data_IF_621639735300
#
_entry.id   IF_621639735300
#
_cell.length_a   1.000
_cell.length_b   1.000
_cell.length_c   1.000
_cell.angle_alpha   90.00
_cell.angle_beta   90.00
_cell.angle_gamma   90.00
#
_symmetry.space_group_name_H-M   'P 1'
#
loop_
_entity.id
_entity.type
_entity.pdbx_description
1 polymer ?
#
# COMPACT_ATOMS: atom_id res chain seq x y z
N UNK A 1 61.67 30.16 -22.57
CA UNK A 1 60.24 30.17 -23.29
C UNK A 1 60.00 31.26 -22.15
N UNK A 2 59.26 32.60 -22.61
CA UNK A 2 59.22 33.75 -21.92
C UNK A 2 58.11 33.48 -20.70
N UNK A 3 57.83 34.24 -19.33
CA UNK A 3 57.04 33.95 -18.28
C UNK A 3 55.65 34.41 -18.85
N UNK A 4 55.59 35.24 -19.65
CA UNK A 4 54.28 35.92 -20.24
C UNK A 4 53.58 34.74 -20.61
N UNK A 5 54.27 33.88 -21.56
CA UNK A 5 53.88 32.76 -22.74
C UNK A 5 53.17 31.38 -21.79
N UNK A 6 53.85 31.23 -21.11
CA UNK A 6 53.34 30.60 -19.64
C UNK A 6 51.64 31.02 -19.20
N UNK A 7 51.81 31.99 -18.94
CA UNK A 7 50.63 32.63 -18.07
C UNK A 7 49.46 32.57 -19.28
N UNK A 8 49.94 32.68 -20.58
CA UNK A 8 48.66 33.12 -21.38
C UNK A 8 48.15 31.76 -21.94
N UNK A 9 49.17 30.67 -21.94
CA UNK A 9 48.51 29.01 -22.17
C UNK A 9 47.83 28.33 -20.71
N UNK A 10 48.29 29.10 -19.89
CA UNK A 10 47.54 28.28 -18.38
C UNK A 10 46.30 29.42 -18.58
N UNK A 11 45.89 30.41 -18.74
CA UNK A 11 44.55 31.08 -18.65
C UNK A 11 43.26 30.25 -20.13
N UNK A 12 44.55 30.18 -20.76
CA UNK A 12 43.56 29.41 -21.84
C UNK A 12 42.72 27.93 -21.56
N UNK A 13 44.09 27.36 -21.09
CA UNK A 13 43.28 25.66 -20.56
C UNK A 13 42.46 26.34 -19.33
N UNK A 14 41.70 27.22 -18.51
CA UNK A 14 41.35 27.62 -17.48
C UNK A 14 39.55 27.99 -18.55
N UNK A 15 39.83 28.80 -19.60
CA UNK A 15 38.94 29.36 -20.17
C UNK A 15 38.11 27.96 -20.69
N UNK A 16 39.30 27.05 -21.15
CA UNK A 16 38.70 25.51 -21.58
C UNK A 16 37.91 24.79 -20.86
N UNK A 17 38.52 24.66 -19.20
CA UNK A 17 37.56 23.39 -18.71
C UNK A 17 36.31 24.36 -18.21
N UNK A 18 36.53 25.75 -18.69
CA UNK A 18 34.69 26.62 -17.70
C UNK A 18 34.01 26.19 -19.15
N UNK A 19 34.46 26.07 -20.22
CA UNK A 19 33.66 26.06 -21.56
C UNK A 19 33.23 25.13 -21.76
N UNK A 20 33.82 23.56 -21.04
CA UNK A 20 33.44 22.24 -21.53
C UNK A 20 32.36 22.17 -20.02
N UNK A 21 32.65 22.87 -18.61
CA UNK A 21 31.61 22.82 -17.90
C UNK A 21 30.20 23.02 -17.91
N UNK A 22 30.72 24.42 -18.87
CA UNK A 22 28.98 24.99 -19.16
C UNK A 22 28.15 24.27 -19.65
N UNK A 23 29.25 23.37 -21.30
CA UNK A 23 28.25 22.71 -22.22
C UNK A 23 27.87 21.24 -21.20
N UNK A 24 28.91 20.80 -20.52
CA UNK A 24 28.23 19.79 -20.00
C UNK A 24 27.05 19.78 -18.96
N UNK A 25 26.94 21.44 -18.41
CA UNK A 25 25.72 21.41 -17.50
C UNK A 25 24.43 21.98 -18.33
N UNK A 26 24.83 22.60 -19.46
CA UNK A 26 23.70 22.75 -20.38
C UNK A 26 23.32 21.08 -20.81
N UNK A 27 24.25 20.41 -21.46
CA UNK A 27 24.03 19.27 -21.81
C UNK A 27 22.74 18.21 -20.82
N UNK A 28 23.37 18.13 -19.69
CA UNK A 28 22.70 17.25 -18.23
C UNK A 28 21.19 18.06 -18.32
N UNK A 29 20.97 19.51 -18.40
CA UNK A 29 19.66 20.26 -18.20
C UNK A 29 18.96 20.31 -19.08
N UNK A 30 19.29 20.20 -20.35
CA UNK A 30 18.64 20.79 -21.71
C UNK A 30 18.31 19.39 -22.51
N UNK A 31 19.26 17.90 -22.32
CA UNK A 31 19.23 17.44 -23.29
C UNK A 31 18.40 16.12 -22.36
N UNK A 32 18.87 15.73 -21.36
CA UNK A 32 18.44 14.37 -19.89
C UNK A 32 17.98 15.08 -19.23
N UNK A 33 16.75 15.15 -18.72
CA UNK A 33 15.89 15.51 -17.92
C UNK A 33 15.20 14.03 -17.36
N UNK A 34 16.61 13.55 -16.45
CA UNK A 34 16.51 12.34 -15.63
C UNK A 34 16.18 12.10 -14.21
N UNK A 35 14.82 11.76 -14.34
CA UNK A 35 14.26 11.49 -12.91
C UNK A 35 15.09 10.58 -12.35
N UNK A 36 14.90 10.20 -10.44
CA UNK A 36 15.19 9.74 -9.91
C UNK A 36 14.62 8.44 -9.70
N UNK A 37 14.93 7.47 -9.50
CA UNK A 37 14.90 6.10 -9.55
C UNK A 37 14.03 6.08 -7.96
N UNK A 38 13.15 4.86 -8.13
CA UNK A 38 11.92 4.38 -7.32
C UNK A 38 12.08 3.88 -6.37
N UNK A 39 13.13 3.44 -6.13
CA UNK A 39 13.38 1.83 -5.05
C UNK A 39 13.74 1.84 -3.87
N UNK A 40 14.07 3.51 -3.50
CA UNK A 40 14.71 3.64 -1.90
C UNK A 40 13.66 3.59 -0.89
N UNK A 41 12.01 3.06 -1.22
CA UNK A 41 10.98 3.14 0.05
C UNK A 41 10.77 1.41 0.10
N UNK A 42 10.88 0.73 -0.62
CA UNK A 42 10.44 -0.59 -1.40
C UNK A 42 9.35 -1.47 0.53
N UNK A 43 11.00 -1.12 1.73
CA UNK A 43 10.08 -1.40 2.92
C UNK A 43 9.61 -0.90 3.30
N UNK A 44 9.23 0.52 3.21
CA UNK A 44 8.40 1.49 3.84
C UNK A 44 7.12 1.36 2.94
N UNK A 45 6.91 0.77 2.28
CA UNK A 45 5.28 0.26 1.12
C UNK A 45 5.03 -1.14 1.83
N UNK A 46 5.74 -1.99 2.29
CA UNK A 46 5.57 -3.15 2.74
C UNK A 46 5.13 -3.49 4.32
N UNK A 47 5.86 -2.25 5.12
CA UNK A 47 6.01 -2.40 6.62
C UNK A 47 4.85 -2.49 7.28
N UNK A 48 3.88 -2.03 6.70
CA UNK A 48 2.38 -1.73 7.04
C UNK A 48 1.79 -2.62 7.33
N UNK A 49 1.81 -3.56 5.94
CA UNK A 49 1.32 -4.49 6.01
C UNK A 49 1.54 -6.01 7.20
N UNK A 50 3.07 -5.87 7.20
CA UNK A 50 3.75 -7.00 7.96
C UNK A 50 3.12 -6.76 9.61
N UNK A 51 3.23 -5.37 10.02
CA UNK A 51 2.62 -4.87 11.16
C UNK A 51 1.60 -5.41 11.34
N UNK A 52 0.44 -5.45 10.42
CA UNK A 52 -1.09 -5.66 10.98
C UNK A 52 -1.09 -7.19 10.12
N UNK A 53 -0.31 -8.28 9.60
CA UNK A 53 -0.23 -9.45 9.69
C UNK A 53 -0.11 -9.60 10.81
N UNK A 54 0.76 -9.69 11.86
CA UNK A 54 1.16 -10.07 13.27
C UNK A 54 -0.25 -9.68 14.27
N UNK A 55 -0.96 -8.42 13.86
CA UNK A 55 -1.85 -7.95 14.98
C UNK A 55 -3.35 -8.86 14.17
N UNK A 56 -2.67 -9.11 13.45
CA UNK A 56 -4.49 -10.39 12.49
C UNK A 56 -4.11 -11.49 13.17
N UNK A 57 -2.86 -12.06 13.32
CA UNK A 57 -2.44 -13.56 14.03
C UNK A 57 -2.78 -13.72 15.33
N UNK A 58 -2.29 -12.43 16.23
CA UNK A 58 -2.67 -12.27 17.73
C UNK A 58 -3.95 -12.18 17.92
N UNK A 59 -5.00 -11.31 17.28
CA UNK A 59 -6.52 -11.18 17.56
C UNK A 59 -7.05 -12.55 17.18
N UNK A 60 -6.95 -13.41 15.99
CA UNK A 60 -7.18 -14.63 15.47
C UNK A 60 -7.13 -15.35 16.53
N UNK A 61 -5.63 -15.67 17.39
CA UNK A 61 -5.28 -16.74 18.50
C UNK A 61 -6.18 -16.19 19.62
N UNK A 62 -6.61 -15.10 19.84
CA UNK A 62 -7.04 -14.87 21.02
C UNK A 62 -8.91 -14.95 20.50
N UNK A 63 -9.07 -14.60 19.80
CA UNK A 63 -10.67 -15.21 19.21
C UNK A 63 -11.02 -16.94 19.90
N UNK A 64 -10.13 -17.31 18.79
CA UNK A 64 -10.04 -18.66 19.25
C UNK A 64 -9.60 -19.61 20.29
N UNK A 65 -8.95 -19.15 21.12
CA UNK A 65 -8.33 -19.11 22.53
C UNK A 65 -9.84 -18.71 23.41
N UNK A 66 -10.15 -17.75 23.51
CA UNK A 66 -11.54 -17.30 24.23
C UNK A 66 -12.81 -17.92 23.87
N UNK A 67 -12.82 -18.87 22.44
CA UNK A 67 -13.83 -19.62 22.54
C UNK A 67 -14.68 -18.87 22.11
N UNK A 68 -14.97 -17.79 21.71
CA UNK A 68 -15.84 -16.41 21.33
C UNK A 68 -17.19 -16.80 21.08
N UNK A 69 -16.53 -17.45 19.46
CA UNK A 69 -17.38 -18.21 18.43
C UNK A 69 -18.10 -19.01 18.93
N UNK A 70 -17.48 -19.97 19.64
CA UNK A 70 -18.54 -21.15 20.11
C UNK A 70 -19.29 -20.91 21.23
N UNK A 71 -19.25 -20.03 21.77
CA UNK A 71 -20.08 -19.71 22.97
C UNK A 71 -20.67 -18.33 22.11
N UNK A 72 -20.97 -17.92 21.03
CA UNK A 72 -21.93 -17.14 20.76
C UNK A 72 -22.57 -18.14 19.54
N UNK A 73 -22.09 -19.33 18.60
CA UNK A 73 -23.06 -19.98 17.57
C UNK A 73 -23.63 -20.79 18.41
N UNK A 74 -25.01 -20.27 17.64
CA UNK A 74 -26.52 -20.55 17.85
C UNK A 74 -26.79 -21.96 17.13
N UNK A 75 -26.20 -22.03 16.53
CA UNK A 75 -26.01 -24.11 16.04
C UNK A 75 -25.41 -24.82 16.87
N UNK A 76 -24.90 -24.83 17.55
CA UNK A 76 -24.98 -25.86 19.06
C UNK A 76 -26.61 -26.24 19.68
N UNK A 77 -27.23 -25.62 19.90
CA UNK A 77 -29.01 -25.98 20.55
C UNK A 77 -28.87 -25.42 21.51
N UNK A 78 -28.27 -24.79 22.21
CA UNK A 78 -28.19 -24.74 23.84
C UNK A 78 -28.05 -23.40 24.76
N UNK A 79 -28.53 -22.20 23.74
CA UNK A 79 -27.78 -20.81 24.80
C UNK A 79 -29.31 -19.59 24.36
N UNK A 80 -29.99 -19.77 25.36
CA UNK A 80 -30.83 -18.38 26.34
C UNK A 80 -30.01 -17.25 25.28
N UNK A 81 -30.59 -16.01 24.93
CA UNK A 81 -30.19 -14.93 24.68
C UNK A 81 -29.90 -14.38 25.76
N UNK A 82 -29.12 -14.22 26.91
CA UNK A 82 -29.25 -13.31 28.32
C UNK A 82 -28.39 -12.26 27.63
N UNK A 83 -27.99 -11.64 29.47
CA UNK A 83 -27.21 -10.76 29.83
C UNK A 83 -25.73 -11.22 29.60
N UNK A 84 -25.15 -12.52 29.67
CA UNK A 84 -24.19 -13.49 29.53
C UNK A 84 -23.85 -13.06 27.88
N UNK A 85 -24.82 -13.63 27.04
CA UNK A 85 -24.82 -13.90 25.60
C UNK A 85 -24.22 -11.94 25.05
N UNK A 86 -25.52 -12.10 25.48
CA UNK A 86 -24.78 -9.76 25.29
C UNK A 86 -23.30 -9.54 25.43
N UNK A 87 -22.97 -9.78 26.94
CA UNK A 87 -21.39 -9.63 27.35
C UNK A 87 -20.06 -10.31 26.14
N UNK A 88 -20.68 -11.28 25.79
CA UNK A 88 -19.61 -12.33 24.98
C UNK A 88 -19.77 -12.09 23.60
N UNK A 89 -21.06 -11.08 22.75
CA UNK A 89 -21.00 -10.82 21.97
C UNK A 89 -20.43 -9.37 21.42
N UNK A 90 -20.68 -8.58 22.61
CA UNK A 90 -20.42 -7.57 22.80
C UNK A 90 -18.64 -7.45 22.45
N UNK A 91 -17.73 -8.50 23.56
CA UNK A 91 -16.18 -8.97 22.93
C UNK A 91 -15.86 -9.47 21.76
N UNK A 92 -16.44 -9.91 21.14
CA UNK A 92 -16.68 -10.28 19.89
C UNK A 92 -17.02 -9.10 18.33
N UNK A 93 -17.61 -8.46 19.12
CA UNK A 93 -17.76 -6.79 17.72
C UNK A 93 -16.54 -5.99 18.22
N UNK A 94 -16.32 -5.96 19.18
CA UNK A 94 -15.04 -5.55 19.90
C UNK A 94 -13.74 -5.41 19.29
N UNK A 95 -12.95 -7.03 19.14
CA UNK A 95 -12.13 -7.53 18.13
C UNK A 95 -12.15 -7.62 16.43
N UNK A 96 -13.64 -7.75 16.63
CA UNK A 96 -14.06 -7.60 14.74
C UNK A 96 -13.91 -6.25 14.76
N UNK A 97 -14.17 -5.24 14.95
CA UNK A 97 -14.13 -3.58 15.37
C UNK A 97 -12.23 -3.21 15.04
N UNK A 98 -11.50 -4.04 15.68
CA UNK A 98 -10.18 -3.68 15.74
C UNK A 98 -9.67 -4.45 14.86
N UNK A 99 -9.78 -5.56 14.46
CA UNK A 99 -9.29 -6.02 13.14
C UNK A 99 -9.58 -4.89 12.04
N UNK A 100 -10.87 -4.73 11.61
CA UNK A 100 -10.83 -3.69 10.73
C UNK A 100 -10.30 -2.52 10.75
N UNK A 101 -10.42 -1.99 11.88
CA UNK A 101 -9.51 -0.89 11.99
C UNK A 101 -8.17 -0.72 11.58
N UNK A 102 -7.38 -1.84 11.97
CA UNK A 102 -6.09 -2.18 11.82
C UNK A 102 -5.76 -2.43 9.96
N UNK A 103 -6.50 -3.30 9.68
CA UNK A 103 -6.71 -3.12 8.13
C UNK A 103 -6.72 -2.11 7.37
N UNK A 104 -7.77 -0.96 7.92
CA UNK A 104 -8.26 -0.18 7.01
C UNK A 104 -7.55 1.42 7.86
N UNK A 105 -6.04 0.71 8.17
CA UNK A 105 -4.80 1.78 9.04
C UNK A 105 -4.25 2.76 8.14
N UNK A 106 -4.57 4.03 8.33
CA UNK A 106 -3.85 5.22 7.12
C UNK A 106 -2.28 4.59 6.98
N UNK A 107 -1.59 4.23 7.63
CA UNK A 107 -0.30 3.41 6.70
C UNK A 107 -0.95 2.37 5.78
N UNK A 108 -1.50 1.39 5.64
CA UNK A 108 -2.09 0.49 4.63
C UNK A 108 -2.38 1.30 3.61
N UNK A 109 -3.74 2.05 3.84
CA UNK A 109 -3.86 2.77 2.76
C UNK A 109 -3.21 3.72 1.90
N UNK A 110 -2.35 5.07 2.96
CA UNK A 110 -1.57 5.29 1.88
C UNK A 110 -0.02 4.21 1.44
N UNK A 111 -0.12 3.44 1.83
CA UNK A 111 0.51 2.56 0.89
C UNK A 111 -0.15 2.30 -0.38
N UNK A 112 -1.08 1.50 -0.39
CA UNK A 112 -1.95 1.08 -1.64
C UNK A 112 -1.79 2.59 -2.48
N UNK A 113 -2.24 3.70 -1.60
CA UNK A 113 -2.36 5.16 -2.82
C UNK A 113 -0.88 4.92 -3.67
N UNK A 114 -0.30 5.02 -2.78
CA UNK A 114 1.80 5.67 -3.23
C UNK A 114 1.98 4.38 -4.37
N UNK A 115 1.38 3.32 -3.61
CA UNK A 115 2.25 2.26 -4.80
C UNK A 115 0.86 2.19 -6.43
N UNK A 116 -0.12 2.58 -6.38
CA UNK A 116 -0.44 3.08 -7.70
C UNK A 116 -0.25 3.76 -8.29
N UNK A 117 0.01 5.08 -7.10
CA UNK A 117 0.85 6.20 -8.30
C UNK A 117 1.88 5.82 -8.49
N UNK A 118 2.65 4.73 -8.09
CA UNK A 118 4.57 4.79 -8.63
C UNK A 118 4.07 4.24 -9.51
N UNK A 119 2.95 3.17 -9.90
CA UNK A 119 3.13 2.33 -11.13
C UNK A 119 2.53 3.23 -12.15
N UNK A 120 1.25 4.07 -11.97
CA UNK A 120 1.40 5.29 -12.85
C UNK A 120 2.06 6.10 -13.61
N UNK A 121 3.13 6.68 -12.74
CA UNK A 121 3.95 7.23 -12.67
C UNK A 121 4.88 6.25 -13.55
N UNK A 122 5.36 4.79 -13.24
CA UNK A 122 6.49 4.20 -14.42
C UNK A 122 5.85 3.82 -15.75
N UNK A 123 4.33 3.72 -16.04
CA UNK A 123 3.65 3.71 -16.70
C UNK A 123 3.65 4.43 -17.96
N UNK A 124 3.70 6.16 -17.25
CA UNK A 124 3.93 6.77 -18.13
C UNK A 124 5.05 6.98 -18.59
N UNK A 125 5.98 6.95 -17.91
CA UNK A 125 7.41 7.18 -17.93
C UNK A 125 8.24 6.53 -19.07
N UNK A 126 7.54 5.09 -18.40
CA UNK A 126 8.43 4.04 -19.43
C UNK A 126 7.63 4.07 -20.99
N UNK A 127 6.10 4.57 -21.27
CA UNK A 127 5.20 4.41 -22.33
C UNK A 127 4.98 2.84 -22.28
N UNK A 128 4.55 1.99 -21.60
CA UNK A 128 4.60 0.30 -21.85
C UNK A 128 3.70 0.21 -20.86
N UNK A 129 2.30 -0.91 -21.03
CA UNK A 129 2.20 -1.59 -20.27
C UNK A 129 2.54 -2.92 -19.75
N UNK A 130 3.88 -3.37 -19.93
CA UNK A 130 4.98 -4.41 -19.78
C UNK A 130 4.84 -4.82 -18.67
N UNK A 131 5.17 -3.64 -17.37
CA UNK A 131 4.78 -3.63 -16.17
C UNK A 131 3.95 -4.52 -15.58
N UNK A 132 2.65 -4.20 -16.16
CA UNK A 132 1.42 -4.98 -15.45
C UNK A 132 1.29 -6.47 -15.68
N UNK A 133 2.41 -6.98 -16.56
CA UNK A 133 1.91 -8.04 -17.12
C UNK A 133 2.92 -8.74 -16.04
N UNK A 134 2.25 -10.16 -15.18
CA UNK A 134 2.50 -11.24 -14.04
C UNK A 134 2.10 -12.35 -15.19
N UNK A 135 3.45 -13.19 -15.43
CA UNK A 135 3.99 -13.93 -15.93
C UNK A 135 3.85 -14.01 -17.26
N UNK A 136 3.61 -12.52 -17.97
CA UNK A 136 3.43 -12.74 -19.19
C UNK A 136 1.89 -12.22 -19.67
N UNK A 137 0.88 -12.42 -18.56
CA UNK A 137 -0.87 -11.82 -18.76
C UNK A 137 -1.21 -10.64 -17.48
N UNK A 138 -1.90 -9.54 -18.41
CA UNK A 138 -2.70 -8.48 -17.84
C UNK A 138 -3.87 -9.15 -16.82
N UNK A 139 -3.98 -10.66 -16.78
CA UNK A 139 -4.78 -10.88 -15.75
C UNK A 139 -5.28 -10.57 -14.24
N UNK A 140 -4.04 -10.76 -14.00
CA UNK A 140 -3.56 -9.96 -12.25
C UNK A 140 -3.82 -9.05 -12.41
N UNK A 141 -3.38 -7.57 -12.94
CA UNK A 141 -3.27 -6.78 -12.98
C UNK A 141 -5.65 -5.98 -13.20
N UNK A 142 -5.56 -6.53 -13.86
CA UNK A 142 -7.13 -6.18 -14.42
C UNK A 142 -8.10 -7.17 -13.09
N UNK A 143 -7.71 -8.12 -12.29
CA UNK A 143 -8.50 -9.22 -12.10
C UNK A 143 -8.20 -8.19 -10.60
N UNK A 144 -7.15 -7.30 -10.01
CA UNK A 144 -7.06 -6.85 -8.67
C UNK A 144 -7.63 -5.38 -9.14
N UNK A 145 -7.57 -4.59 -10.53
CA UNK A 145 -8.37 -3.44 -10.44
C UNK A 145 -10.27 -3.85 -10.23
N UNK A 146 -10.60 -5.08 -10.77
CA UNK A 146 -12.08 -5.57 -10.56
C UNK A 146 -12.36 -5.90 -8.80
N UNK A 147 -11.59 -6.26 -8.48
CA UNK A 147 -11.90 -6.90 -6.89
C UNK A 147 -11.22 -6.32 -5.76
N UNK A 148 -9.99 -5.21 -6.27
CA UNK A 148 -9.29 -5.01 -4.58
C UNK A 148 -9.75 -3.36 -4.34
N UNK A 149 -10.14 -2.52 -5.58
CA UNK A 149 -11.22 -1.24 -5.07
C UNK A 149 -12.66 -1.69 -4.63
N UNK A 150 -13.43 -2.27 -5.06
CA UNK A 150 -15.01 -2.69 -4.33
C UNK A 150 -14.31 -2.89 -2.94
N UNK A 151 -13.71 -4.05 -3.14
CA UNK A 151 -13.35 -4.88 -1.44
C UNK A 151 -12.69 -3.57 -0.45
N UNK A 152 -11.80 -2.57 -0.77
CA UNK A 152 -11.47 -1.70 -0.37
C UNK A 152 -12.52 -0.70 0.70
N UNK A 153 -13.58 -0.18 -0.74
CA UNK A 153 -14.34 0.48 -0.02
C UNK A 153 -15.54 0.14 0.85
N UNK A 154 -15.59 -1.72 0.68
CA UNK A 154 -16.41 -2.27 1.76
C UNK A 154 -16.07 -2.38 2.55
N UNK A 155 -14.78 -2.78 2.82
CA UNK A 155 -13.55 -3.01 4.28
C UNK A 155 -14.13 -1.69 4.86
N UNK A 156 -13.93 -0.24 4.02
CA UNK A 156 -13.72 1.05 4.91
C UNK A 156 -15.16 0.86 5.96
N UNK A 157 -16.76 0.62 4.75
CA UNK A 157 -18.09 0.92 5.32
C UNK A 157 -18.10 -0.01 6.84
N UNK A 158 -17.43 -1.50 6.97
CA UNK A 158 -17.55 -2.28 8.16
C UNK A 158 -17.69 -1.74 9.87
N UNK A 159 -16.36 -0.45 10.11
CA UNK A 159 -16.43 -0.26 10.95
C UNK A 159 -17.52 0.39 11.76
N UNK A 160 -18.49 1.14 10.86
CA UNK A 160 -19.56 1.83 11.25
C UNK A 160 -20.76 1.15 11.05
N UNK A 161 -20.66 -0.10 10.71
CA UNK A 161 -21.75 -0.98 10.65
C UNK A 161 -21.94 -1.54 11.89
N UNK A 162 -20.32 -1.86 12.16
CA UNK A 162 -20.06 -2.85 14.04
C UNK A 162 -20.45 -1.84 14.85
N UNK A 163 -19.85 -0.43 14.67
CA UNK A 163 -20.41 0.37 15.97
C UNK A 163 -21.46 0.78 16.18
N UNK A 164 -22.68 0.18 15.74
CA UNK A 164 -24.03 0.93 15.24
C UNK A 164 -24.95 -0.74 15.72
N UNK A 165 -24.14 -1.42 15.74
CA UNK A 165 -24.43 -2.67 16.51
C UNK A 165 -24.11 -2.71 17.89
N UNK A 166 -22.73 -2.31 18.03
CA UNK A 166 -22.12 -2.67 19.60
C UNK A 166 -22.86 -1.13 20.19
N UNK A 167 -23.26 -0.01 20.04
CA UNK A 167 -24.23 1.05 20.73
C UNK A 167 -25.42 0.06 20.70
N UNK A 168 -26.10 -0.39 19.95
CA UNK A 168 -27.61 -0.87 20.45
C UNK A 168 -27.30 -1.97 21.48
N UNK A 169 -26.20 -3.16 21.61
CA UNK A 169 -25.73 -3.98 22.19
C UNK A 169 -25.70 -3.57 23.78
N UNK A 170 -24.85 -1.88 23.85
CA UNK A 170 -24.74 -1.31 25.40
C UNK A 170 -26.06 -0.99 25.77
N UNK A 171 -27.10 -0.56 25.15
CA UNK A 171 -27.89 0.42 25.71
C UNK A 171 -29.58 -0.90 25.86
N UNK A 172 -29.13 -2.56 25.50
CA UNK A 172 -30.07 -3.27 25.97
C UNK A 172 -30.24 -3.35 26.93
N UNK A 173 -31.88 -2.97 27.47
CA UNK A 173 -31.94 -3.17 28.97
C UNK A 173 -31.89 -4.62 29.60
N UNK A 174 -31.51 -4.67 31.15
CA UNK A 174 -31.19 -5.97 31.48
C UNK A 174 -32.43 -7.19 31.47
N UNK A 175 -32.12 -8.46 31.39
CA UNK A 175 -33.11 -9.12 31.29
C UNK A 175 -34.14 -8.90 32.77
N UNK A 176 -34.09 -8.77 33.74
CA UNK A 176 -34.83 -8.47 34.78
C UNK A 176 -34.54 -7.42 35.09
N UNK A 177 -35.72 -6.01 35.43
CA UNK A 177 -36.21 -4.88 35.83
C UNK A 177 -35.85 -4.65 36.75
N UNK A 178 -35.56 -3.46 37.91
CA UNK A 178 -35.63 -3.20 39.02
C UNK A 178 -36.50 -3.91 39.93
N UNK A 179 -37.67 -4.83 39.92
CA UNK A 179 -38.32 -5.55 40.65
C UNK A 179 -38.01 -6.86 40.46
N UNK A 180 -37.08 -7.13 39.77
CA UNK A 180 -36.40 -8.52 39.48
C UNK A 180 -37.60 -9.16 38.44
N UNK A 181 -38.58 -8.72 37.68
CA UNK A 181 -39.43 -9.48 36.87
C UNK A 181 -39.03 -9.29 35.37
N UNK A 182 -39.29 -9.83 34.37
CA UNK A 182 -38.59 -10.09 32.86
C UNK A 182 -39.04 -8.90 32.41
N UNK A 183 -37.69 -8.48 31.88
CA UNK A 183 -38.18 -7.33 30.82
C UNK A 183 -38.39 -7.78 29.28
N UNK A 184 -39.54 -7.23 28.62
CA UNK A 184 -40.23 -7.47 27.39
C UNK A 184 -39.55 -7.01 26.64
N UNK A 185 -39.29 -5.41 26.38
CA UNK A 185 -38.47 -4.84 26.23
C UNK A 185 -36.87 -5.34 25.77
N UNK A 186 -36.36 -5.46 26.64
CA UNK A 186 -34.98 -6.02 26.47
C UNK A 186 -35.15 -7.57 25.41
N UNK A 187 -36.37 -8.15 26.09
CA UNK A 187 -36.11 -9.43 25.46
C UNK A 187 -36.60 -9.57 24.08
N UNK A 188 -37.07 -8.30 23.36
CA UNK A 188 -37.59 -8.33 22.15
C UNK A 188 -36.10 -7.52 21.52
N UNK A 189 -35.43 -6.50 22.20
CA UNK A 189 -34.24 -5.63 21.50
C UNK A 189 -33.42 -6.89 21.17
N UNK A 190 -33.21 -7.75 22.45
CA UNK A 190 -31.74 -8.82 22.28
C UNK A 190 -32.39 -9.99 21.16
N UNK A 191 -33.08 -10.49 20.77
CA UNK A 191 -33.65 -11.07 19.65
C UNK A 191 -33.68 -10.29 18.40
N UNK A 192 -34.49 -9.07 18.28
CA UNK A 192 -33.98 -8.42 17.38
C UNK A 192 -32.54 -8.22 16.50
N UNK A 193 -31.55 -8.01 17.42
CA UNK A 193 -30.10 -7.95 17.27
C UNK A 193 -29.47 -9.14 17.20
N UNK A 194 -29.55 -10.35 17.39
CA UNK A 194 -29.48 -11.47 16.88
C UNK A 194 -29.92 -11.91 15.41
N UNK A 195 -31.59 -11.44 15.14
CA UNK A 195 -31.97 -11.65 13.79
C UNK A 195 -31.07 -11.02 12.97
N UNK A 196 -31.23 -9.52 13.11
CA UNK A 196 -30.29 -8.75 12.03
C UNK A 196 -28.56 -9.53 12.00
N UNK A 197 -27.82 -9.70 12.96
CA UNK A 197 -26.71 -10.25 13.10
C UNK A 197 -26.79 -11.97 12.24
N UNK A 198 -28.25 -12.57 12.15
CA UNK A 198 -27.92 -13.66 11.32
C UNK A 198 -28.06 -13.64 10.13
N UNK A 199 -28.60 -12.31 9.94
CA UNK A 199 -29.01 -11.75 8.53
C UNK A 199 -27.63 -11.03 7.96
N UNK A 200 -26.84 -10.41 8.59
CA UNK A 200 -25.51 -9.80 8.33
C UNK A 200 -24.73 -10.78 7.99
N UNK A 201 -24.01 -11.71 7.18
CA UNK A 201 -23.16 -12.70 7.54
C UNK A 201 -21.74 -12.40 7.99
N UNK A 202 -21.95 -10.85 7.64
CA UNK A 202 -19.96 -10.18 7.94
C UNK A 202 -20.14 -9.98 9.94
N UNK A 203 -21.23 -10.01 10.46
CA UNK A 203 -21.83 -9.51 11.89
C UNK A 203 -22.09 -10.77 12.76
N UNK A 204 -22.77 -12.07 11.58
CA UNK A 204 -22.73 -13.48 12.24
C UNK A 204 -22.41 -14.07 13.28
N UNK A 205 -21.83 -14.17 14.09
CA UNK A 205 -21.49 -15.18 15.02
C UNK A 205 -22.12 -16.81 14.65
N UNK A 206 -21.33 -17.15 13.76
CA UNK A 206 -21.55 -18.80 13.38
C UNK A 206 -20.42 -19.95 13.84
N UNK A 207 -20.62 -20.67 14.04
CA UNK A 207 -19.60 -21.74 13.92
C UNK A 207 -18.35 -21.65 13.08
N UNK A 208 -18.93 -21.47 11.88
CA UNK A 208 -18.26 -21.89 10.83
C UNK A 208 -18.28 -20.32 9.63
N UNK A 209 -18.35 -19.41 10.65
CA UNK A 209 -18.18 -18.17 9.90
C UNK A 209 -17.18 -17.87 9.97
N UNK A 210 -16.03 -18.42 8.70
CA UNK A 210 -15.33 -17.52 8.20
C UNK A 210 -14.87 -16.39 7.00
N UNK A 211 -16.45 -16.08 6.91
CA UNK A 211 -16.21 -15.18 5.80
C UNK A 211 -15.10 -14.05 5.77
N UNK A 212 -15.94 -13.22 7.05
CA UNK A 212 -15.08 -12.07 7.36
C UNK A 212 -13.37 -12.51 7.49
N UNK A 213 -12.95 -13.55 8.25
CA UNK A 213 -11.59 -13.85 8.26
C UNK A 213 -11.37 -13.88 6.39
N UNK A 214 -11.98 -14.66 5.67
CA UNK A 214 -11.78 -14.38 4.35
C UNK A 214 -11.77 -13.23 3.59
N UNK A 215 -12.44 -12.04 4.29
CA UNK A 215 -12.70 -10.98 3.61
C UNK A 215 -11.53 -10.31 3.49
N UNK A 216 -10.71 -10.43 5.02
CA UNK A 216 -9.89 -9.81 5.21
C UNK A 216 -8.82 -10.49 4.51
N UNK A 217 -8.50 -11.69 4.45
CA UNK A 217 -7.31 -12.58 3.87
C UNK A 217 -7.06 -12.04 2.53
N UNK A 218 -8.32 -11.88 1.72
CA UNK A 218 -8.39 -11.72 0.42
C UNK A 218 -8.26 -10.30 0.16
N UNK A 219 -7.83 -9.06 1.51
CA UNK A 219 -7.53 -7.78 1.17
C UNK A 219 -6.05 -7.96 1.50
N UNK A 220 -5.13 -8.64 2.05
CA UNK A 220 -3.97 -8.85 2.20
C UNK A 220 -3.17 -9.44 0.92
N UNK A 221 -4.16 -10.36 0.45
CA UNK A 221 -3.08 -11.09 -0.48
C UNK A 221 -3.38 -10.07 -1.92
N UNK A 222 -4.80 -9.66 -1.99
CA UNK A 222 -4.38 -7.86 -2.78
C UNK A 222 -3.64 -7.33 -2.85
N UNK A 223 -2.88 -6.61 -1.51
CA UNK A 223 -2.13 -6.06 -1.01
C UNK A 223 -0.88 -6.73 -1.89
N UNK A 224 -0.70 -7.78 -1.47
CA UNK A 224 0.68 -8.63 -1.78
C UNK A 224 0.74 -8.12 -3.36
N UNK A 225 -0.20 -8.69 -4.17
CA UNK A 225 0.09 -8.30 -5.67
C UNK A 225 -0.30 -7.26 -6.14
N UNK A 226 -0.82 -6.06 -5.21
CA UNK A 226 -0.51 -4.72 -5.99
C UNK A 226 1.11 -4.46 -5.85
N UNK A 227 1.63 -4.94 -4.09
CA UNK A 227 3.24 -4.26 -4.33
C UNK A 227 3.99 -5.48 -5.35
N UNK A 228 4.02 -6.81 -5.89
CA UNK A 228 4.31 -7.44 -7.17
C UNK A 228 4.38 -6.55 -8.15
N UNK A 229 3.05 -5.74 -8.35
CA UNK A 229 3.04 -5.27 -9.68
C UNK A 229 3.87 -3.81 -9.54
N UNK A 230 3.70 -3.22 -8.45
CA UNK A 230 4.22 -2.16 -8.41
C UNK A 230 6.22 -2.19 -8.04
N UNK A 231 6.57 -3.46 -7.60
CA UNK A 231 8.14 -3.87 -7.56
C UNK A 231 8.22 -3.84 -9.63
N UNK A 232 8.10 -4.48 -10.20
CA UNK A 232 8.05 -4.86 -11.28
C UNK A 232 8.16 -3.29 -12.21
N UNK A 233 7.10 -2.46 -11.85
CA UNK A 233 7.07 -1.28 -12.35
C UNK A 233 8.09 -0.10 -12.25
N UNK A 234 8.17 -0.56 -10.77
CA UNK A 234 9.62 0.24 -10.44
C UNK A 234 10.72 -0.49 -10.87
N UNK A 235 11.04 -1.77 -10.94
CA UNK A 235 12.16 -2.23 -11.67
C UNK A 235 12.38 -1.50 -13.19
N UNK A 236 11.31 -1.61 -13.97
CA UNK A 236 11.18 -1.54 -15.32
C UNK A 236 11.45 0.11 -15.30
N UNK A 237 10.82 0.62 -14.44
CA UNK A 237 11.32 2.15 -14.55
C UNK A 237 12.74 3.03 -14.33
N UNK A 238 13.23 1.87 -13.04
CA UNK A 238 14.63 1.83 -12.86
C UNK A 238 15.58 1.78 -13.84
N UNK A 239 14.93 0.83 -14.57
CA UNK A 239 16.13 0.19 -15.85
C UNK A 239 16.32 1.16 -16.93
N UNK A 240 15.03 1.88 -17.29
CA UNK A 240 14.64 3.37 -18.16
C UNK A 240 15.75 4.14 -17.66
N UNK A 241 15.65 4.75 -16.63
CA UNK A 241 16.55 5.67 -15.82
C UNK A 241 17.85 5.74 -16.16
N UNK A 242 18.10 4.33 -15.38
CA UNK A 242 19.54 3.79 -15.49
C UNK A 242 20.43 4.22 -17.14
N UNK A 243 19.72 3.23 -17.79
CA UNK A 243 19.65 3.01 -19.41
C UNK A 243 20.15 4.33 -19.98
N UNK A 244 19.41 5.53 -19.52
CA UNK A 244 19.10 7.02 -19.80
C UNK A 244 20.35 7.19 -19.57
N UNK A 245 20.65 7.43 -18.14
CA UNK A 245 22.09 7.53 -17.50
C UNK A 245 23.41 7.29 -18.24
N UNK A 246 23.16 5.87 -18.21
CA UNK A 246 24.31 5.12 -19.31
C UNK A 246 24.68 6.11 -20.36
N UNK A 247 23.39 6.29 -21.33
CA UNK A 247 23.10 7.28 -22.98
C UNK A 247 23.93 8.74 -22.53
N UNK A 248 23.85 9.23 -21.52
CA UNK A 248 24.12 10.69 -20.81
C UNK A 248 25.34 10.55 -20.88
N UNK A 249 26.05 9.51 -20.12
CA UNK A 249 27.28 9.51 -19.67
C UNK A 249 28.30 9.57 -20.97
N UNK A 250 27.70 8.50 -21.96
CA UNK A 250 28.64 8.24 -23.22
C UNK A 250 28.38 9.34 -23.93
N UNK A 251 27.37 10.06 -23.93
CA UNK A 251 27.30 11.01 -25.32
C UNK A 251 28.06 12.37 -24.73
N UNK A 252 28.40 12.57 -23.29
CA UNK A 252 29.03 13.55 -22.12
C UNK A 252 30.40 13.26 -23.00
N UNK A 253 30.64 11.75 -22.35
CA UNK A 253 31.97 11.32 -22.85
C UNK A 253 32.22 12.01 -24.40
N UNK A 254 31.69 11.80 -25.34
CA UNK A 254 31.56 11.75 -26.64
C UNK A 254 31.84 13.74 -27.08
N UNK A 255 31.17 14.13 -26.46
CA UNK A 255 31.64 15.68 -26.50
C UNK A 255 32.52 16.30 -26.19
N UNK A 256 32.82 15.49 -24.85
CA UNK A 256 34.66 16.23 -24.39
C UNK A 256 35.51 15.69 -25.17
N UNK A 257 35.31 14.21 -25.88
CA UNK A 257 36.65 13.99 -26.63
C UNK A 257 36.40 14.77 -28.03
N UNK A 258 35.31 14.95 -28.94
CA UNK A 258 35.17 16.07 -29.60
C UNK A 258 35.46 17.45 -29.50
N UNK A 259 35.28 18.04 -27.92
CA UNK A 259 35.61 19.58 -27.76
C UNK A 259 37.24 19.35 -27.89
N UNK A 260 37.60 18.44 -27.07
CA UNK A 260 39.35 18.26 -26.93
C UNK A 260 39.98 18.08 -27.85
N UNK A 261 39.43 17.66 -29.04
CA UNK A 261 40.28 16.94 -30.52
C UNK A 261 40.02 18.65 -31.25
N UNK A 262 39.13 19.15 -31.01
CA UNK A 262 38.84 20.85 -31.79
C UNK A 262 39.80 21.46 -31.32
N UNK A 263 39.67 21.96 -29.68
CA UNK A 263 40.81 22.60 -29.18
C UNK A 263 42.20 22.68 -29.37
N UNK A 264 42.87 21.31 -29.13
CA UNK A 264 44.05 20.77 -29.77
C UNK A 264 43.99 21.11 -31.13
N UNK A 265 43.72 21.14 -31.90
CA UNK A 265 43.54 21.26 -33.21
C UNK A 265 43.68 22.77 -33.22
N UNK A 266 42.75 23.80 -33.05
CA UNK A 266 42.80 25.15 -32.67
C UNK A 266 43.66 25.64 -32.20
N UNK A 267 44.59 25.44 -31.11
CA UNK A 267 45.45 26.00 -30.35
C UNK A 267 47.29 25.07 -30.21
N UNK A 268 46.94 24.22 -30.09
CA UNK A 268 48.32 23.36 -30.62
C UNK A 268 48.77 23.01 -31.66
N UNK A 269 47.99 23.00 -32.70
CA UNK A 269 48.28 22.47 -34.14
C UNK A 269 48.63 24.15 -35.16
N UNK A 270 48.14 25.41 -34.33
CA UNK A 270 47.95 26.26 -34.64
C UNK A 270 47.01 26.26 -36.68
N UNK A 271 46.80 25.70 -37.12
CA UNK A 271 45.45 25.37 -38.10
C UNK A 271 44.33 26.27 -37.87
#
# INVERSE_FOLDING_TARGET
MNNKTKKIKLIKIFIWIAILTIVHFAVDKIFFDIPKPMMDKDIEFYQPKSEADSSLREMNLYMHDKNLISELSTQTGKKTIDDSYMTVLRKYHSQMLELYKIIISKPILMSIDKMSENIEIARKYTSSDQCLLIDGSQDTFNLLVKKYTPLIKKINGRPKAILSIHKRILEVPPEKDKNGDFSVEGAIERLDITVKLMEDPYLSVRKDNTEALLEINQFMMNFDRLHSIYLQCAQSYNQKVTNLTGYKDVISYFIFLVLTVLFYRKEMLNV
#
